data_IF_405634101429
#
_entry.id   IF_405634101429
#
_cell.length_a   1.000
_cell.length_b   1.000
_cell.length_c   1.000
_cell.angle_alpha   90.00
_cell.angle_beta   90.00
_cell.angle_gamma   90.00
#
_symmetry.space_group_name_H-M   'P 1'
#
loop_
_entity.id
_entity.type
_entity.pdbx_description
1 polymer ?
#
# COMPACT_ATOMS: atom_id res chain seq x y z
N UNK A 1 -6.16 20.30 18.94
CA UNK A 1 -6.47 20.03 17.76
C UNK A 1 -5.62 18.81 17.40
N UNK A 2 -4.71 17.95 17.87
CA UNK A 2 -4.29 16.87 17.59
C UNK A 2 -5.61 15.55 18.16
N UNK A 3 -6.40 15.51 19.36
CA UNK A 3 -7.16 15.09 19.45
C UNK A 3 -8.24 14.79 18.70
N UNK A 4 -8.64 15.93 17.86
CA UNK A 4 -9.70 16.01 16.95
C UNK A 4 -9.33 15.29 15.76
N UNK A 5 -8.13 15.32 15.21
CA UNK A 5 -7.67 14.73 14.07
C UNK A 5 -7.71 13.16 14.01
N UNK A 6 -7.00 12.65 15.43
CA UNK A 6 -7.09 11.20 15.34
C UNK A 6 -8.26 10.87 15.44
N UNK A 7 -9.36 10.87 16.13
CA UNK A 7 -10.24 11.04 16.27
C UNK A 7 -11.32 10.83 15.10
N UNK A 8 -11.16 12.10 14.49
CA UNK A 8 -11.96 12.02 12.73
C UNK A 8 -11.37 10.67 12.00
N UNK A 9 -9.94 10.86 12.43
CA UNK A 9 -9.52 9.61 11.56
C UNK A 9 -10.40 7.96 11.68
N UNK A 10 -9.78 7.89 13.37
CA UNK A 10 -10.63 6.69 13.56
C UNK A 10 -12.45 6.54 13.44
N UNK A 11 -12.90 7.26 13.31
CA UNK A 11 -14.38 7.31 12.80
C UNK A 11 -14.45 7.09 11.64
N UNK A 12 -13.16 7.66 10.95
CA UNK A 12 -13.55 7.28 9.13
C UNK A 12 -13.39 5.66 8.96
N UNK A 13 -12.02 5.15 9.79
CA UNK A 13 -11.58 3.41 10.00
C UNK A 13 -12.52 2.86 10.07
N UNK A 14 -13.63 3.61 11.11
CA UNK A 14 -14.96 2.68 11.36
C UNK A 14 -15.68 2.41 10.38
N UNK A 15 -16.42 3.81 9.64
CA UNK A 15 -17.04 3.76 8.87
C UNK A 15 -16.57 3.02 7.55
N UNK A 16 -15.68 2.64 7.53
CA UNK A 16 -14.88 1.71 6.13
C UNK A 16 -14.90 0.36 6.59
N UNK A 17 -15.13 -0.02 7.58
CA UNK A 17 -14.88 -1.87 8.58
C UNK A 17 -13.21 -2.31 8.39
N UNK A 18 -12.83 -0.70 8.83
CA UNK A 18 -11.28 -1.26 9.61
C UNK A 18 -11.33 -1.21 10.58
N UNK A 19 -10.83 -1.92 11.62
CA UNK A 19 -10.56 -2.68 12.72
C UNK A 19 -9.10 -1.59 13.37
N UNK A 20 -9.46 -0.96 14.13
CA UNK A 20 -7.78 -0.61 14.48
C UNK A 20 -7.57 -1.02 16.68
N UNK A 21 -6.35 -1.20 16.37
CA UNK A 21 -6.04 -0.54 18.36
C UNK A 21 -4.98 0.75 18.44
N UNK A 22 -5.54 1.76 18.46
CA UNK A 22 -4.67 3.16 19.10
C UNK A 22 -3.44 3.26 20.19
N UNK A 23 -2.63 3.41 20.69
CA UNK A 23 -1.47 3.81 21.61
C UNK A 23 -1.17 5.17 20.86
N UNK A 24 -1.53 5.97 21.76
CA UNK A 24 -1.37 7.61 21.64
C UNK A 24 -1.70 7.70 20.11
N UNK A 25 -0.51 8.32 18.84
CA UNK A 25 -0.12 8.86 18.12
C UNK A 25 -0.16 7.37 16.99
N UNK A 26 -0.03 6.40 17.20
CA UNK A 26 -0.13 5.35 16.63
C UNK A 26 -1.19 4.37 16.35
N UNK A 27 -1.74 3.95 15.40
CA UNK A 27 -2.66 3.35 15.05
C UNK A 27 -2.44 2.16 13.94
N UNK A 28 -2.77 0.69 14.68
CA UNK A 28 -2.41 -0.50 14.19
C UNK A 28 -3.73 -0.84 13.65
N UNK A 29 -3.68 -1.14 12.22
CA UNK A 29 -4.92 -1.35 11.09
C UNK A 29 -4.98 -3.10 11.01
N UNK A 30 -6.29 -3.74 11.16
CA UNK A 30 -6.69 -4.45 10.67
C UNK A 30 -7.78 -4.64 9.93
N UNK A 31 -8.53 -6.13 9.00
CA UNK A 31 -9.10 -5.99 8.30
C UNK A 31 -9.46 -7.97 8.34
N UNK A 32 -10.96 -7.79 9.20
CA UNK A 32 -11.15 -9.54 9.00
C UNK A 32 -10.13 -9.94 10.35
N UNK A 33 -9.69 -9.23 11.37
CA UNK A 33 -8.92 -9.54 12.47
C UNK A 33 -7.49 -9.64 11.66
N UNK A 34 -7.21 -9.70 10.33
CA UNK A 34 -5.86 -9.61 10.36
C UNK A 34 -5.31 -8.53 9.91
N UNK A 35 -3.86 -8.39 11.16
CA UNK A 35 -3.16 -7.48 10.92
C UNK A 35 -2.36 -6.91 9.40
N UNK A 36 -2.55 -5.98 8.75
CA UNK A 36 -2.13 -5.31 7.62
C UNK A 36 -1.38 -3.83 7.65
N UNK A 37 -1.46 -3.79 8.62
CA UNK A 37 -0.40 -1.96 9.19
C UNK A 37 -0.57 -1.28 9.70
N UNK A 38 0.12 -0.62 10.00
CA UNK A 38 0.07 0.68 10.92
C UNK A 38 0.28 2.26 10.41
N UNK A 39 0.03 3.55 11.18
CA UNK A 39 0.09 4.69 10.93
C UNK A 39 0.19 5.10 12.02
N UNK A 40 1.14 6.07 11.90
CA UNK A 40 1.73 6.91 13.12
C UNK A 40 1.53 8.64 12.81
N UNK A 41 0.86 9.11 13.56
CA UNK A 41 0.78 10.76 13.25
C UNK A 41 2.26 11.30 14.03
N UNK A 42 2.89 11.71 13.30
CA UNK A 42 3.73 12.36 14.06
C UNK A 42 3.67 14.23 13.85
N UNK A 43 3.12 14.45 15.35
CA UNK A 43 2.88 15.85 15.73
C UNK A 43 4.11 16.69 15.85
N UNK A 44 4.33 17.52 15.03
CA UNK A 44 5.56 18.54 14.87
C UNK A 44 5.11 19.48 16.44
N UNK A 45 6.42 20.19 16.83
CA UNK A 45 6.56 20.76 18.33
C UNK A 45 7.74 22.12 17.78
N UNK A 46 7.09 22.80 18.56
CA UNK A 46 8.08 24.28 18.71
C UNK A 46 8.60 24.49 17.50
N UNK A 47 9.48 25.14 17.35
CA UNK A 47 10.65 25.33 16.15
C UNK A 47 10.04 24.72 14.66
N UNK A 48 9.46 23.31 14.55
CA UNK A 48 9.19 22.29 13.73
C UNK A 48 7.48 22.54 12.86
N UNK A 49 6.75 23.22 13.60
CA UNK A 49 5.43 23.95 13.70
C UNK A 49 5.64 25.19 12.62
N UNK A 50 4.41 25.32 11.36
CA UNK A 50 4.69 26.19 10.63
C UNK A 50 4.30 27.17 10.98
N UNK A 51 5.30 28.31 10.96
CA UNK A 51 4.09 29.92 11.44
C UNK A 51 2.96 30.12 10.99
N UNK A 52 2.32 30.62 12.37
CA UNK A 52 0.66 30.83 11.80
C UNK A 52 0.28 29.35 12.02
N UNK A 53 0.11 28.18 11.83
CA UNK A 53 0.03 27.01 11.89
C UNK A 53 -0.27 25.99 13.68
N UNK A 54 -2.02 25.89 13.87
CA UNK A 54 -2.27 25.71 14.57
C UNK A 54 -1.70 24.13 15.17
N UNK A 55 -1.09 23.69 13.85
CA UNK A 55 -1.01 22.09 14.39
C UNK A 55 -0.46 21.55 12.77
N UNK A 56 1.25 21.40 12.77
CA UNK A 56 1.44 20.65 12.27
C UNK A 56 1.97 18.92 12.15
N UNK A 57 1.93 18.19 11.15
CA UNK A 57 1.97 16.45 11.51
C UNK A 57 1.87 16.34 9.80
N UNK A 58 2.89 14.74 10.20
CA UNK A 58 3.28 13.92 9.09
C UNK A 58 2.79 12.34 9.01
N UNK A 59 2.19 11.72 8.55
CA UNK A 59 2.32 10.44 8.17
C UNK A 59 3.16 9.77 8.28
N UNK A 60 3.69 8.55 9.11
CA UNK A 60 4.52 7.65 8.65
C UNK A 60 3.81 6.16 9.15
N UNK A 61 4.42 4.95 8.24
CA UNK A 61 3.82 4.15 8.19
C UNK A 61 4.01 2.95 9.10
N UNK A 62 5.72 2.86 9.65
CA UNK A 62 6.00 2.28 10.16
C UNK A 62 7.37 2.58 11.05
N UNK A 63 7.02 2.33 12.43
CA UNK A 63 8.15 2.18 13.29
C UNK A 63 8.40 0.55 13.84
N UNK A 64 9.70 0.44 13.19
CA UNK A 64 10.34 -1.03 13.48
C UNK A 64 10.19 -1.24 15.08
N UNK A 65 10.62 -2.48 15.21
CA UNK A 65 10.58 -3.05 16.69
C UNK A 65 12.00 -2.08 17.16
N UNK A 66 12.95 -1.97 16.21
CA UNK A 66 13.94 -0.83 17.11
C UNK A 66 13.31 0.74 17.42
N UNK A 67 12.31 1.01 17.56
CA UNK A 67 12.04 2.27 17.46
C UNK A 67 12.46 3.23 16.61
N UNK A 68 13.24 2.36 15.64
CA UNK A 68 13.69 3.55 14.29
C UNK A 68 12.80 3.94 13.24
N UNK A 69 13.13 5.68 13.09
CA UNK A 69 12.18 6.67 12.36
C UNK A 69 12.38 6.38 11.09
N UNK A 70 11.72 5.36 10.67
CA UNK A 70 12.03 4.81 9.51
C UNK A 70 11.05 6.28 8.54
N UNK A 71 11.52 7.15 7.64
CA UNK A 71 10.41 7.40 6.45
C UNK A 71 10.44 6.52 5.85
N UNK A 72 9.32 5.54 5.78
CA UNK A 72 9.20 4.42 4.91
C UNK A 72 9.34 3.19 5.02
N UNK A 73 8.19 2.30 5.84
CA UNK A 73 8.48 1.05 4.99
C UNK A 73 7.09 0.54 5.36
N UNK A 74 6.45 -0.10 4.49
CA UNK A 74 5.72 -1.17 4.92
C UNK A 74 6.02 -2.25 4.33
N UNK A 75 6.50 -3.13 5.54
CA UNK A 75 6.78 -4.19 5.04
C UNK A 75 5.52 -4.90 4.85
N UNK A 76 5.15 -5.68 4.22
CA UNK A 76 3.73 -6.74 3.83
C UNK A 76 3.80 -6.83 2.28
N UNK A 77 3.51 -8.01 1.91
CA UNK A 77 2.72 -9.50 2.57
C UNK A 77 3.52 -10.57 2.37
N UNK A 78 3.06 -11.61 3.30
CA UNK A 78 3.32 -12.87 3.41
C UNK A 78 2.84 -13.74 2.29
N UNK A 79 1.60 -13.22 1.54
CA UNK A 79 0.71 -14.01 0.86
C UNK A 79 1.15 -13.86 -0.71
N UNK A 80 1.40 -12.61 -0.89
CA UNK A 80 1.77 -12.81 -2.85
C UNK A 80 3.51 -13.59 -2.44
N UNK A 81 4.26 -13.59 -2.08
CA UNK A 81 5.62 -14.14 -1.95
C UNK A 81 5.41 -15.30 -1.88
N UNK A 82 4.09 -15.58 -0.42
CA UNK A 82 4.45 -17.32 -0.03
C UNK A 82 3.77 -18.04 -1.17
N UNK A 83 3.06 -17.69 -2.40
CA UNK A 83 2.43 -18.32 -3.55
C UNK A 83 3.46 -18.12 -4.62
N UNK A 84 4.51 -17.26 -5.01
CA UNK A 84 5.39 -17.10 -5.60
C UNK A 84 6.82 -17.18 -5.00
N UNK A 85 7.77 -17.71 -4.56
CA UNK A 85 8.67 -17.78 -4.39
C UNK A 85 9.64 -17.49 -5.40
N UNK A 86 9.78 -18.54 -6.38
CA UNK A 86 10.42 -17.74 -7.44
C UNK A 86 10.84 -16.52 -8.34
N UNK A 87 9.38 -15.96 -7.79
CA UNK A 87 9.34 -14.68 -7.93
C UNK A 87 9.91 -13.48 -6.99
N UNK A 88 9.86 -13.86 -5.74
CA UNK A 88 10.14 -13.21 -5.60
C UNK A 88 12.03 -12.86 -5.15
N UNK A 89 12.33 -14.11 -5.90
CA UNK A 89 13.97 -13.59 -6.19
C UNK A 89 14.69 -13.08 -7.39
N UNK A 90 13.30 -12.93 -8.10
CA UNK A 90 13.94 -11.86 -9.36
C UNK A 90 13.35 -10.31 -8.72
N UNK A 91 12.76 -9.85 -7.56
CA UNK A 91 12.68 -9.00 -6.71
C UNK A 91 13.19 -8.52 -6.04
N UNK A 92 14.39 -9.13 -5.55
CA UNK A 92 15.52 -9.05 -4.79
C UNK A 92 16.25 -10.50 -3.38
N UNK A 93 16.67 -11.11 -4.29
CA UNK A 93 17.19 -12.48 -2.66
C UNK A 93 17.42 -12.06 -1.28
N UNK A 94 17.43 -10.71 -1.35
CA UNK A 94 17.86 -10.54 -0.05
C UNK A 94 17.16 -9.09 0.82
N UNK A 95 16.37 -8.68 -0.01
CA UNK A 95 15.35 -7.60 0.34
C UNK A 95 14.01 -8.17 0.53
N UNK A 96 13.41 -8.00 2.24
CA UNK A 96 11.75 -8.35 2.12
C UNK A 96 11.03 -7.75 1.03
N UNK A 97 9.95 -8.51 0.55
CA UNK A 97 9.15 -8.25 -0.12
C UNK A 97 8.05 -7.15 -0.12
N UNK A 98 8.43 -5.64 -0.01
CA UNK A 98 8.16 -4.55 0.07
C UNK A 98 7.78 -3.87 -1.17
N UNK A 99 6.97 -4.19 -2.21
CA UNK A 99 6.64 -3.93 -3.14
C UNK A 99 5.83 -2.91 -3.08
N UNK A 100 5.64 -1.86 -2.26
CA UNK A 100 4.81 -0.68 -1.94
C UNK A 100 5.85 0.10 -1.59
N UNK A 101 6.62 1.18 -1.92
CA UNK A 101 6.90 2.29 -1.13
C UNK A 101 6.51 3.72 -1.52
N UNK A 102 5.84 4.54 -1.18
CA UNK A 102 5.83 5.96 -0.94
C UNK A 102 6.04 6.77 -0.29
N UNK A 103 7.24 7.71 -0.37
CA UNK A 103 8.07 8.23 -0.18
C UNK A 103 7.15 9.69 0.49
N UNK A 104 6.95 10.30 1.81
CA UNK A 104 6.59 11.22 1.77
C UNK A 104 6.86 12.63 1.04
N UNK A 105 8.39 12.88 0.29
CA UNK A 105 8.46 13.94 -0.51
C UNK A 105 7.83 13.88 -2.09
N UNK A 106 7.05 12.60 -1.91
CA UNK A 106 6.33 12.26 -3.05
C UNK A 106 5.18 12.85 -3.49
N UNK A 107 4.40 12.33 -2.31
CA UNK A 107 2.90 13.44 -2.32
C UNK A 107 2.81 13.95 -2.46
N UNK A 108 3.88 15.23 -2.09
CA UNK A 108 3.28 16.31 -2.74
C UNK A 108 3.47 16.70 -4.10
N UNK A 109 3.76 15.53 -5.05
CA UNK A 109 3.06 15.49 -6.56
C UNK A 109 2.05 14.91 -6.31
N UNK A 110 1.32 14.69 -5.56
CA UNK A 110 0.19 13.82 -6.01
C UNK A 110 -1.06 13.97 -5.65
N UNK A 111 -0.92 14.92 -4.47
CA UNK A 111 -2.23 15.42 -3.65
C UNK A 111 -1.54 17.03 -2.94
N UNK A 112 -2.14 17.74 -3.38
CA UNK A 112 -1.79 19.44 -2.75
C UNK A 112 -1.99 18.92 -1.16
N UNK A 113 -2.58 18.29 -0.46
CA UNK A 113 -2.57 18.40 0.91
C UNK A 113 -1.25 18.04 1.00
N UNK A 114 -0.58 16.85 0.79
CA UNK A 114 1.01 16.48 0.95
C UNK A 114 1.52 17.30 1.13
N UNK A 115 1.71 19.03 0.81
CA UNK A 115 2.67 19.98 0.82
C UNK A 115 3.94 19.59 1.67
N UNK A 116 4.97 20.40 1.59
CA UNK A 116 6.55 20.67 2.31
C UNK A 116 6.79 19.04 2.89
N UNK A 117 7.45 18.44 1.64
CA UNK A 117 7.53 16.98 1.95
C UNK A 117 6.74 16.12 2.56
N UNK A 118 5.94 16.16 2.60
CA UNK A 118 4.47 15.50 3.24
C UNK A 118 3.57 15.57 4.61
N UNK A 119 4.63 17.22 4.86
CA UNK A 119 3.65 18.04 6.26
C UNK A 119 2.46 18.69 6.57
N UNK A 120 1.58 17.87 6.67
CA UNK A 120 0.19 18.47 6.96
C UNK A 120 -0.04 19.51 7.56
N UNK A 121 -0.33 21.00 7.53
CA UNK A 121 -0.38 21.95 8.49
C UNK A 121 -1.92 22.68 8.53
N UNK A 122 -2.50 22.16 10.07
CA UNK A 122 -3.66 23.22 9.83
C UNK A 122 -3.62 24.43 10.31
N UNK A 123 -4.17 25.47 10.24
CA UNK A 123 -4.53 26.79 10.73
C UNK A 123 -5.89 27.11 11.10
N UNK A 124 -5.53 28.50 12.20
CA UNK A 124 -6.98 28.98 12.92
C UNK A 124 -8.06 28.82 11.64
N UNK A 125 -8.17 29.47 10.51
CA UNK A 125 -8.88 29.23 9.77
C UNK A 125 -9.59 27.43 8.91
N UNK A 126 -8.66 26.60 9.17
CA UNK A 126 -8.77 25.42 9.09
C UNK A 126 -10.31 25.06 9.22
N UNK A 127 -11.52 24.58 8.16
CA UNK A 127 -12.57 24.27 8.58
C UNK A 127 -12.74 22.79 8.98
N UNK A 128 -13.62 22.46 9.06
CA UNK A 128 -14.16 21.05 9.49
C UNK A 128 -14.03 19.83 7.94
N UNK A 129 -14.41 20.71 7.05
CA UNK A 129 -14.37 19.77 5.60
C UNK A 129 -13.28 19.83 5.29
N UNK A 130 -12.10 20.66 5.40
CA UNK A 130 -10.82 21.04 5.04
C UNK A 130 -10.37 19.69 6.06
N UNK A 131 -10.37 19.69 7.33
CA UNK A 131 -10.03 18.36 8.20
C UNK A 131 -10.81 16.85 7.47
N UNK A 132 -11.82 17.35 7.18
CA UNK A 132 -12.32 15.47 6.48
C UNK A 132 -11.85 14.99 5.13
N UNK A 133 -11.55 16.15 4.25
CA UNK A 133 -10.50 15.97 3.30
C UNK A 133 -9.27 15.49 3.41
N UNK A 134 -8.38 16.25 4.31
CA UNK A 134 -7.16 15.65 4.98
C UNK A 134 -7.36 13.80 5.35
N UNK A 135 -8.37 13.79 6.25
CA UNK A 135 -8.31 12.14 6.25
C UNK A 135 -8.71 11.78 5.64
N UNK A 136 -9.76 11.92 4.21
CA UNK A 136 -10.02 11.22 3.02
C UNK A 136 -8.65 10.88 1.94
N UNK A 137 -7.97 11.54 1.71
CA UNK A 137 -6.54 11.46 0.89
C UNK A 137 -5.79 10.81 2.03
N UNK A 138 -5.34 10.49 3.22
CA UNK A 138 -4.64 9.85 4.16
C UNK A 138 -5.19 8.07 3.39
N UNK A 139 -6.73 7.97 3.71
CA UNK A 139 -7.00 7.11 3.29
C UNK A 139 -7.00 6.59 1.81
N UNK A 140 -7.57 7.20 0.77
CA UNK A 140 -7.26 6.85 -0.31
C UNK A 140 -5.85 6.73 -0.80
N UNK A 141 -5.09 7.80 -0.55
CA UNK A 141 -3.17 7.26 -0.45
C UNK A 141 -2.36 6.39 0.30
N UNK A 142 -3.29 5.46 1.23
CA UNK A 142 -2.62 4.87 2.52
C UNK A 142 -3.16 3.57 3.16
N UNK A 143 -4.40 3.90 3.72
CA UNK A 143 -4.98 3.01 3.84
C UNK A 143 -5.45 1.94 2.65
N UNK A 144 -6.11 2.65 2.03
CA UNK A 144 -6.73 1.16 0.57
C UNK A 144 -5.50 0.86 0.21
N UNK A 145 -4.96 1.65 -0.66
CA UNK A 145 -3.66 0.75 -1.15
C UNK A 145 -2.89 -0.43 -0.20
N UNK A 146 -2.31 -0.14 0.74
CA UNK A 146 -2.08 -0.76 1.46
C UNK A 146 -2.88 -2.43 1.87
N UNK A 147 -3.21 -1.99 2.15
CA UNK A 147 -4.85 -3.20 2.25
C UNK A 147 -5.05 -3.76 1.05
N UNK A 148 -5.49 -3.58 -0.19
CA UNK A 148 -5.62 -4.00 -1.52
C UNK A 148 -4.60 -4.79 -1.94
N UNK A 149 -3.48 -4.36 -1.17
CA UNK A 149 -2.10 -4.46 -1.94
C UNK A 149 -1.79 -5.92 -0.71
N UNK A 150 -2.13 -5.86 -0.10
CA UNK A 150 -2.00 -7.09 1.47
C UNK A 150 -2.43 -8.07 1.40
N UNK A 151 -3.74 -8.06 0.56
CA UNK A 151 -5.07 -9.27 0.29
C UNK A 151 -4.92 -9.44 -0.61
N UNK A 152 -3.62 -8.96 -1.86
CA UNK A 152 -3.88 -9.60 -3.15
C UNK A 152 -5.80 -9.27 -4.15
N UNK A 153 -5.97 -7.97 -3.66
CA UNK A 153 -7.13 -7.72 -3.99
C UNK A 153 -6.85 -7.12 -5.19
N UNK A 154 -8.04 -7.41 -6.43
CA UNK A 154 -7.93 -6.70 -7.80
C UNK A 154 -7.85 -5.17 -7.71
N UNK A 155 -8.66 -4.38 -6.75
CA UNK A 155 -8.59 -3.08 -6.62
C UNK A 155 -7.25 -2.52 -6.49
N UNK A 156 -6.33 -3.06 -6.09
CA UNK A 156 -5.23 -2.80 -6.16
C UNK A 156 -4.35 -2.55 -7.55
N UNK A 157 -4.68 -3.25 -8.49
CA UNK A 157 -4.23 -3.07 -10.13
C UNK A 157 -4.92 -1.30 -9.92
N UNK A 158 -5.59 -0.83 -9.59
CA UNK A 158 -6.62 0.57 -10.07
C UNK A 158 -5.62 1.70 -9.08
N UNK A 159 -5.36 0.72 -8.28
CA UNK A 159 -4.07 2.03 -6.59
C UNK A 159 -2.47 2.09 -7.60
N UNK A 160 -2.27 0.65 -8.23
CA UNK A 160 -0.77 0.92 -8.81
C UNK A 160 -1.67 1.45 -10.16
N UNK A 161 -2.01 1.42 -10.84
CA UNK A 161 -2.13 2.57 -12.29
C UNK A 161 -2.31 3.79 -12.18
N UNK A 162 -3.10 4.46 -10.59
CA UNK A 162 -3.11 5.29 -10.57
C UNK A 162 -2.07 6.04 -10.10
N UNK A 163 -0.83 5.83 -9.61
CA UNK A 163 0.56 6.13 -8.94
C UNK A 163 1.40 5.49 -8.73
N UNK A 164 2.02 4.23 -10.40
CA UNK A 164 2.92 3.68 -10.30
C UNK A 164 4.42 3.51 -9.73
N UNK A 165 4.38 4.83 -9.10
CA UNK A 165 5.80 5.11 -8.73
C UNK A 165 5.93 4.98 -6.90
N UNK A 166 4.66 4.78 -6.70
CA UNK A 166 4.64 4.28 -5.24
C UNK A 166 4.61 2.81 -4.98
N UNK A 167 5.12 2.30 -5.94
CA UNK A 167 5.22 0.75 -6.17
C UNK A 167 6.89 0.24 -6.82
N UNK A 168 7.77 -0.66 -5.97
CA UNK A 168 8.69 -0.90 -6.22
C UNK A 168 9.09 -1.40 -7.77
N UNK A 169 7.51 -2.42 -7.73
CA UNK A 169 7.64 -3.74 -9.03
C UNK A 169 5.92 -3.46 -9.77
N UNK A 170 5.51 -1.80 -9.98
CA UNK A 170 4.43 -1.69 -10.35
C UNK A 170 3.91 -3.11 -11.39
N UNK A 171 4.52 -3.15 -12.22
CA UNK A 171 4.14 -3.83 -13.76
C UNK A 171 4.00 -5.36 -13.19
N UNK A 172 4.67 -5.80 -12.38
CA UNK A 172 5.07 -7.24 -11.73
C UNK A 172 4.24 -7.59 -11.00
N UNK A 173 3.80 -6.35 -9.97
CA UNK A 173 2.90 -6.37 -8.93
C UNK A 173 1.32 -6.86 -9.53
N UNK A 174 1.27 -6.06 -10.74
CA UNK A 174 -0.26 -5.77 -11.53
C UNK A 174 -0.55 -7.60 -11.85
N UNK A 175 0.70 -7.97 -13.08
CA UNK A 175 0.79 -9.41 -13.39
C UNK A 175 0.30 -10.62 -12.20
N UNK A 176 1.02 -10.28 -10.89
CA UNK A 176 0.55 -11.19 -9.42
C UNK A 176 -0.72 -10.82 -9.40
N UNK A 177 -1.18 -9.83 -8.80
CA UNK A 177 -2.63 -9.95 -8.68
C UNK A 177 -3.62 -10.49 -9.65
N UNK A 178 -3.44 -10.25 -10.95
CA UNK A 178 -4.01 -10.56 -12.25
C UNK A 178 -4.11 -12.39 -12.03
N UNK A 179 -2.67 -12.64 -11.89
CA UNK A 179 -2.67 -14.30 -11.29
C UNK A 179 -3.56 -14.81 -10.86
N UNK A 180 -3.89 -14.36 -9.20
CA UNK A 180 -4.37 -14.51 -8.13
C UNK A 180 -5.99 -14.51 -8.37
N UNK A 181 -6.52 -13.72 -9.12
CA UNK A 181 -8.06 -13.06 -8.94
C UNK A 181 -8.38 -13.84 -10.27
N UNK A 182 -7.38 -14.94 -11.04
CA UNK A 182 -7.92 -15.27 -12.50
C UNK A 182 -8.34 -14.34 -13.63
N UNK A 183 -7.35 -12.87 -13.07
CA UNK A 183 -8.13 -12.12 -14.50
C UNK A 183 -7.35 -12.42 -15.77
N UNK A 184 -7.42 -11.91 -16.60
CA UNK A 184 -7.26 -12.66 -18.26
C UNK A 184 -5.85 -11.30 -18.11
N UNK A 185 -4.45 -12.40 -18.01
CA UNK A 185 -3.16 -11.08 -17.86
C UNK A 185 -2.85 -10.86 -19.18
N UNK A 186 -3.67 -10.84 -20.55
CA UNK A 186 -3.06 -10.21 -21.70
C UNK A 186 -4.10 -8.95 -21.97
N UNK A 187 -4.84 -9.03 -21.44
CA UNK A 187 -5.49 -7.74 -20.89
C UNK A 187 -4.69 -6.60 -20.19
N UNK A 188 -3.69 -6.73 -19.55
CA UNK A 188 -2.44 -6.38 -18.68
C UNK A 188 -1.19 -6.34 -19.41
N UNK A 189 -1.28 -6.88 -20.68
CA UNK A 189 0.09 -7.34 -21.84
C UNK A 189 0.20 -5.91 -22.64
N UNK A 190 -1.56 -5.54 -22.64
CA UNK A 190 -1.43 -4.70 -23.84
C UNK A 190 -2.05 -3.00 -22.80
N UNK A 191 -1.10 -3.28 -21.87
CA UNK A 191 -0.69 -1.42 -21.21
C UNK A 191 -0.18 -1.35 -22.35
N UNK A 192 -0.43 -0.31 -23.24
CA UNK A 192 -0.10 0.81 -24.77
C UNK A 192 1.40 0.96 -24.28
N UNK A 193 2.33 0.70 -23.54
CA UNK A 193 3.69 1.07 -23.65
C UNK A 193 3.89 0.32 -22.45
N UNK A 194 4.00 -0.93 -22.15
CA UNK A 194 5.29 -1.58 -21.17
C UNK A 194 6.23 -0.85 -20.21
N UNK A 195 7.37 -0.19 -21.50
CA UNK A 195 8.53 0.53 -21.22
C UNK A 195 8.37 1.64 -20.49
N UNK A 196 7.10 2.23 -19.83
CA UNK A 196 6.99 3.32 -18.62
C UNK A 196 6.96 2.80 -17.79
N UNK A 197 7.07 1.27 -17.09
CA UNK A 197 6.87 0.89 -15.90
C UNK A 197 8.75 0.13 -15.95
N UNK A 198 9.45 0.99 -14.67
CA UNK A 198 11.09 0.54 -14.23
C UNK A 198 11.08 -0.82 -14.50
N UNK A 199 10.38 -1.43 -14.08
CA UNK A 199 10.50 -3.17 -13.85
C UNK A 199 10.02 -3.98 -15.20
N UNK A 200 9.81 -3.38 -16.59
CA UNK A 200 9.31 -3.80 -17.18
C UNK A 200 10.24 -5.10 -17.72
N UNK A 201 11.53 -4.94 -17.82
CA UNK A 201 12.98 -5.99 -18.13
C UNK A 201 12.52 -7.55 -17.92
N UNK A 202 11.57 -7.49 -16.36
CA UNK A 202 11.56 -8.87 -16.02
C UNK A 202 10.31 -9.15 -16.38
N UNK A 203 9.06 -8.86 -16.93
CA UNK A 203 8.21 -9.09 -17.35
C UNK A 203 7.86 -10.75 -18.07
N UNK A 204 8.83 -11.34 -18.76
CA UNK A 204 8.93 -12.09 -19.69
C UNK A 204 9.12 -13.29 -18.85
N UNK A 205 10.08 -13.51 -18.17
CA UNK A 205 10.14 -14.41 -17.06
C UNK A 205 9.22 -14.77 -15.88
N UNK A 206 8.61 -13.50 -15.51
CA UNK A 206 7.46 -13.88 -15.01
C UNK A 206 6.50 -13.96 -15.15
N UNK A 207 6.47 -13.63 -16.18
CA UNK A 207 5.05 -14.57 -17.10
C UNK A 207 5.44 -15.85 -17.51
N UNK A 208 6.77 -16.50 -17.88
CA UNK A 208 6.64 -17.73 -17.78
C UNK A 208 6.47 -18.44 -16.43
N UNK A 209 6.80 -17.83 -15.46
CA UNK A 209 6.71 -18.62 -13.90
C UNK A 209 5.10 -18.72 -13.66
N UNK A 210 4.96 -17.41 -14.34
CA UNK A 210 2.70 -17.81 -13.84
C UNK A 210 2.12 -18.45 -14.68
N UNK A 211 2.27 -18.96 -15.70
CA UNK A 211 2.06 -19.61 -16.90
C UNK A 211 2.42 -20.87 -16.69
N UNK A 212 3.67 -21.49 -16.10
CA UNK A 212 4.09 -22.83 -15.38
C UNK A 212 3.05 -23.26 -14.06
N UNK A 213 3.25 -21.94 -13.31
CA UNK A 213 2.70 -22.53 -12.19
C UNK A 213 1.11 -22.93 -12.51
N UNK A 214 0.16 -21.77 -13.00
CA UNK A 214 -1.14 -21.99 -13.58
C UNK A 214 -1.34 -23.67 -13.65
N UNK A 215 -0.80 -23.94 -15.18
CA UNK A 215 -0.58 -25.19 -15.62
C UNK A 215 -0.22 -26.44 -14.47
N UNK A 216 0.55 -26.16 -13.81
CA UNK A 216 0.55 -27.16 -12.70
C UNK A 216 -0.85 -27.27 -11.54
N UNK A 217 -1.40 -26.49 -11.03
CA UNK A 217 -2.40 -26.52 -10.63
C UNK A 217 -3.35 -26.72 -11.37
N UNK A 218 -3.76 -26.93 -12.22
CA UNK A 218 -4.72 -27.72 -13.36
C UNK A 218 -4.51 -29.34 -13.57
N UNK A 219 -3.08 -29.52 -13.91
CA UNK A 219 -2.91 -30.71 -13.59
C UNK A 219 -3.28 -31.52 -12.24
N UNK A 220 -2.97 -30.94 -11.30
CA UNK A 220 -3.26 -31.45 -10.00
C UNK A 220 -4.68 -31.94 -9.18
N UNK A 221 -5.75 -30.79 -10.11
CA UNK A 221 -6.58 -31.00 -9.67
C UNK A 221 -7.44 -31.92 -10.44
N UNK A 222 -6.36 -32.19 -12.01
CA UNK A 222 -6.96 -33.20 -12.71
C UNK A 222 -7.32 -34.88 -12.12
N UNK A 223 -6.13 -34.83 -11.54
CA UNK A 223 -5.29 -36.22 -11.40
C UNK A 223 -5.68 -36.24 -9.89
N UNK A 224 -6.34 -35.29 -9.04
CA UNK A 224 -7.34 -35.42 -7.79
C UNK A 224 -8.96 -36.41 -8.27
N UNK A 225 -9.20 -35.40 -9.33
CA UNK A 225 -10.91 -35.81 -9.68
C UNK A 225 -10.92 -37.04 -10.20
N UNK A 226 -9.65 -37.82 -10.96
CA UNK A 226 -9.35 -39.07 -11.49
C UNK A 226 -8.67 -40.41 -10.20
N UNK A 227 -9.00 -39.60 -9.43
CA UNK A 227 -8.96 -41.07 -7.87
C UNK A 227 -9.92 -40.48 -7.20
N UNK A 228 -11.14 -40.21 -7.60
CA UNK A 228 -12.12 -40.08 -6.51
C UNK A 228 -13.53 -41.50 -7.15
N UNK A 229 -13.19 -42.07 -7.88
CA UNK A 229 -13.74 -43.54 -8.73
C UNK A 229 -13.25 -44.90 -8.55
#
# INVERSE_FOLDING_TARGET
MKKKILNSFCSYLEANHISFKKHDCIISLFFNDIFFGKINFQFKKGKHVKIGALCSFSIVSYINEKNILDQKFIELSTTIPKFYPEINDIFDENDTPSNFKVHGSELGKFDSIFKDFGIISLYPETSENEINEIIIAIFDNYVFPMKNYYFGSNLAIEDILKNPSSYKYPLSTILLISHLQNLEIDNFVNIKNPRKFPDSKNISQILDLLFAHKKNIEIHNDNNSKNDH
#
